data_IF_213289695823
#
_entry.id   IF_213289695823
#
_cell.length_a   1.000
_cell.length_b   1.000
_cell.length_c   1.000
_cell.angle_alpha   90.00
_cell.angle_beta   90.00
_cell.angle_gamma   90.00
#
_symmetry.space_group_name_H-M   'P 1'
#
loop_
_entity.id
_entity.type
_entity.pdbx_description
1 polymer ?
#
# COMPACT_ATOMS: atom_id res chain seq x y z
N UNK A 1 -10.21 -12.64 10.29
CA UNK A 1 -9.85 -12.97 9.20
C UNK A 1 -8.27 -13.24 9.15
N UNK A 2 -7.72 -14.41 8.45
CA UNK A 2 -6.50 -15.10 8.78
C UNK A 2 -4.91 -14.10 8.74
N UNK A 3 -5.19 -12.68 8.63
CA UNK A 3 -4.73 -11.64 8.04
C UNK A 3 -4.36 -11.18 9.29
N UNK A 4 -5.62 -10.86 9.90
CA UNK A 4 -5.05 -10.42 11.87
C UNK A 4 -4.49 -11.19 12.69
N UNK A 5 -4.44 -12.77 12.24
CA UNK A 5 -4.04 -13.91 13.31
C UNK A 5 -2.95 -13.96 12.72
N UNK A 6 -2.09 -13.41 12.21
CA UNK A 6 -0.72 -13.28 11.96
C UNK A 6 -0.44 -14.46 10.59
N UNK A 7 -1.00 -15.24 10.00
CA UNK A 7 -1.25 -16.33 9.39
C UNK A 7 -1.17 -15.58 7.65
N UNK A 8 -0.20 -14.67 7.43
CA UNK A 8 0.14 -14.16 6.67
C UNK A 8 -0.05 -14.90 4.86
N UNK A 9 0.87 -16.21 4.92
CA UNK A 9 0.68 -16.57 3.77
C UNK A 9 -0.61 -17.09 3.56
N UNK A 10 -1.35 -18.14 4.45
CA UNK A 10 -2.70 -18.37 4.14
C UNK A 10 -3.65 -16.83 3.80
N UNK A 11 -3.77 -16.28 4.47
CA UNK A 11 -4.32 -15.14 4.66
C UNK A 11 -3.96 -14.48 2.58
N UNK A 12 -2.33 -14.68 2.30
CA UNK A 12 -2.39 -14.53 0.77
C UNK A 12 -3.51 -15.51 -0.14
N UNK A 13 -3.43 -16.74 0.05
CA UNK A 13 -3.75 -17.65 -0.65
C UNK A 13 -5.59 -17.81 -0.38
N UNK A 14 -5.97 -16.82 0.19
CA UNK A 14 -7.54 -16.49 0.22
C UNK A 14 -7.37 -15.44 -0.52
N UNK A 15 -7.08 -14.72 -0.80
CA UNK A 15 -6.79 -12.95 -1.60
C UNK A 15 -6.98 -13.68 -2.78
N UNK A 16 -5.82 -14.69 -3.16
CA UNK A 16 -5.60 -14.82 -3.99
C UNK A 16 -6.95 -15.48 -4.88
N UNK A 17 -7.32 -16.23 -4.55
CA UNK A 17 -8.56 -17.31 -4.57
C UNK A 17 -9.52 -15.75 -4.64
N UNK A 18 -9.51 -15.14 -4.12
CA UNK A 18 -10.71 -13.95 -4.10
C UNK A 18 -10.44 -13.28 -5.58
N UNK A 19 -9.34 -13.24 -5.91
CA UNK A 19 -8.41 -12.62 -6.83
C UNK A 19 -9.21 -13.05 -8.68
N UNK A 20 -9.17 -14.55 -8.20
CA UNK A 20 -9.31 -15.44 -9.42
C UNK A 20 -11.07 -15.19 -9.62
N UNK A 21 -11.77 -15.29 -8.48
CA UNK A 21 -13.30 -15.10 -8.67
C UNK A 21 -14.04 -13.47 -8.96
N UNK A 22 -12.90 -12.37 -8.54
CA UNK A 22 -13.26 -11.19 -9.02
C UNK A 22 -11.85 -10.63 -9.73
N UNK A 23 -11.21 -10.11 -10.19
CA UNK A 23 -9.97 -9.55 -10.85
C UNK A 23 -9.91 -8.30 -10.15
N UNK A 24 -10.83 -7.71 -10.39
CA UNK A 24 -10.50 -6.36 -9.70
C UNK A 24 -11.32 -5.99 -8.73
N UNK A 25 -11.68 -7.11 -7.51
CA UNK A 25 -12.29 -6.73 -6.22
C UNK A 25 -10.70 -5.55 -5.33
N UNK A 26 -10.99 -4.41 -5.28
CA UNK A 26 -10.01 -3.82 -4.99
C UNK A 26 -9.55 -3.94 -3.30
N UNK A 27 -10.70 -4.86 -2.37
CA UNK A 27 -10.30 -5.28 -1.38
C UNK A 27 -9.17 -6.26 -1.41
N UNK A 28 -9.82 -7.56 -2.26
CA UNK A 28 -8.61 -8.34 -1.93
C UNK A 28 -7.42 -8.04 -2.50
N UNK A 29 -7.49 -7.55 -3.56
CA UNK A 29 -6.17 -6.67 -4.10
C UNK A 29 -5.42 -5.84 -3.25
N UNK A 30 -5.69 -5.17 -2.28
CA UNK A 30 -5.35 -4.32 -1.00
C UNK A 30 -4.97 -5.02 -0.36
N UNK A 31 -5.56 -5.96 0.55
CA UNK A 31 -5.18 -6.84 1.25
C UNK A 31 -3.87 -8.20 0.94
N UNK A 32 -4.23 -8.11 -0.43
CA UNK A 32 -3.20 -9.05 -1.07
C UNK A 32 -1.38 -8.34 -1.24
N UNK A 33 -1.50 -6.46 -1.16
CA UNK A 33 -0.68 -6.14 -1.03
C UNK A 33 0.06 -5.97 0.12
N UNK A 34 -1.35 -5.59 0.96
CA UNK A 34 -0.66 -5.22 2.83
C UNK A 34 0.07 -6.76 3.34
N UNK A 35 -0.46 -7.82 2.80
CA UNK A 35 0.47 -8.91 3.58
C UNK A 35 1.33 -9.64 2.57
N UNK A 36 1.75 -9.12 1.72
CA UNK A 36 3.36 -9.34 0.97
C UNK A 36 4.10 -8.50 1.56
N UNK A 37 3.54 -6.51 2.00
CA UNK A 37 4.47 -5.63 2.55
C UNK A 37 4.68 -6.43 3.82
N UNK A 38 3.67 -7.17 4.73
CA UNK A 38 3.90 -7.48 6.05
C UNK A 38 4.43 -8.70 6.13
N UNK A 39 5.29 -9.05 4.68
CA UNK A 39 6.11 -10.41 5.16
C UNK A 39 7.71 -9.65 4.40
N UNK A 40 7.77 -8.74 4.28
CA UNK A 40 8.46 -8.16 3.60
C UNK A 40 9.15 -8.31 1.97
N UNK A 41 8.05 -8.84 1.66
CA UNK A 41 7.94 -9.14 0.34
C UNK A 41 7.73 -7.78 -0.80
N UNK A 42 8.07 -6.93 -0.68
CA UNK A 42 7.72 -5.64 -1.23
C UNK A 42 7.53 -5.41 -2.42
N UNK A 43 8.24 -5.64 -3.55
CA UNK A 43 7.55 -5.98 -4.64
C UNK A 43 6.69 -6.52 -5.27
N UNK A 44 6.56 -7.58 -4.55
CA UNK A 44 4.78 -8.16 -5.03
C UNK A 44 3.60 -6.86 -3.94
N UNK A 45 3.95 -6.41 -3.02
CA UNK A 45 3.23 -5.80 -2.34
C UNK A 45 3.42 -4.87 -3.22
N UNK A 46 4.23 -3.72 -3.67
CA UNK A 46 4.12 -2.54 -4.03
C UNK A 46 3.40 -2.70 -5.74
N UNK A 47 3.81 -4.19 -6.39
CA UNK A 47 2.66 -4.24 -8.02
C UNK A 47 1.45 -4.49 -7.22
N UNK A 48 1.03 -5.08 -6.28
CA UNK A 48 -0.74 -5.28 -6.00
C UNK A 48 -0.99 -3.94 -5.49
N UNK A 49 -0.23 -2.94 -4.85
CA UNK A 49 -0.79 -1.94 -4.52
C UNK A 49 -1.49 -1.09 -6.04
N UNK A 50 -0.16 -0.74 -6.70
CA UNK A 50 -0.63 -0.16 -8.15
C UNK A 50 -1.26 -0.44 -9.13
N UNK A 51 -1.69 -1.99 -8.97
CA UNK A 51 -3.01 -2.64 -9.36
C UNK A 51 -4.30 -1.75 -9.09
N UNK A 52 -4.51 -1.23 -7.67
CA UNK A 52 -5.45 -1.08 -6.95
C UNK A 52 -6.01 0.64 -7.74
N UNK A 53 -4.09 1.22 -7.96
CA UNK A 53 -4.70 2.71 -8.27
C UNK A 53 -4.77 3.07 -9.70
N UNK A 54 -4.62 2.01 -10.85
CA UNK A 54 -4.77 1.84 -12.20
C UNK A 54 -6.30 2.16 -12.00
N UNK A 55 -7.02 1.18 -11.57
CA UNK A 55 -8.56 1.44 -11.51
C UNK A 55 -9.22 3.15 -10.60
N UNK A 56 -8.39 4.52 -11.70
CA UNK A 56 -8.89 5.60 -11.05
C UNK A 56 -10.41 6.21 -10.78
N UNK A 57 -11.02 6.25 -9.50
CA UNK A 57 -12.03 7.14 -9.85
C UNK A 57 -12.18 8.18 -10.48
N UNK A 58 -13.01 7.85 -11.54
CA UNK A 58 -13.84 9.27 -12.42
C UNK A 58 -14.33 10.30 -12.21
N UNK A 59 -14.32 11.60 -12.63
CA UNK A 59 -14.17 12.86 -12.25
C UNK A 59 -15.92 12.78 -11.25
N UNK A 60 -15.78 13.05 -10.25
CA UNK A 60 -17.12 13.03 -8.95
C UNK A 60 -17.67 11.75 -8.89
N UNK A 61 -16.90 10.65 -8.94
CA UNK A 61 -16.89 8.82 -8.50
C UNK A 61 -16.26 9.53 -7.10
N UNK A 62 -16.49 9.00 -5.99
CA UNK A 62 -16.36 8.57 -4.63
C UNK A 62 -15.42 7.83 -4.93
N UNK A 63 -13.97 7.74 -4.53
CA UNK A 63 -12.73 7.04 -4.19
C UNK A 63 -13.59 5.56 -3.07
N UNK A 64 -13.16 4.71 -3.36
CA UNK A 64 -12.99 3.85 -2.26
C UNK A 64 -12.23 3.65 -0.88
N UNK A 65 -12.84 3.68 -0.06
CA UNK A 65 -11.88 3.56 1.16
C UNK A 65 -10.48 2.59 1.06
N UNK A 66 -10.85 1.42 0.21
CA UNK A 66 -9.24 0.87 -0.43
C UNK A 66 -8.58 1.39 -1.08
N UNK A 67 -8.86 2.32 -2.14
CA UNK A 67 -8.23 3.01 -3.06
C UNK A 67 -7.45 4.01 -2.04
N UNK A 68 -8.11 5.01 -1.43
CA UNK A 68 -7.64 5.83 -0.78
C UNK A 68 -6.61 5.39 0.28
N UNK A 69 -6.97 4.45 0.89
CA UNK A 69 -5.50 3.81 2.03
C UNK A 69 -4.08 2.51 1.14
N UNK A 70 -5.18 2.59 -0.25
CA UNK A 70 -3.87 2.02 -0.82
C UNK A 70 -2.46 3.10 -1.17
N UNK A 71 -2.80 4.38 -1.63
CA UNK A 71 -2.19 4.98 -1.96
C UNK A 71 -0.68 5.65 -0.88
N UNK A 72 -1.49 5.55 0.19
CA UNK A 72 -0.24 5.87 1.60
C UNK A 72 0.24 4.61 1.68
N UNK A 73 -0.75 3.43 1.87
CA UNK A 73 0.50 2.04 1.92
C UNK A 73 1.50 1.61 0.82
N UNK A 74 1.40 2.47 -0.34
CA UNK A 74 2.28 2.29 -1.59
C UNK A 74 3.40 2.81 -0.64
N UNK A 75 2.83 4.23 -0.35
CA UNK A 75 4.59 5.44 -0.28
C UNK A 75 4.79 4.71 1.43
N UNK A 76 4.48 4.43 2.01
CA UNK A 76 4.84 3.53 3.22
C UNK A 76 5.84 2.31 2.88
N UNK A 77 5.43 1.53 2.13
CA UNK A 77 6.03 0.05 1.26
C UNK A 77 7.17 0.50 0.72
N UNK A 78 7.50 1.73 0.16
CA UNK A 78 8.69 2.45 -0.80
C UNK A 78 9.08 2.74 0.72
N UNK A 79 8.64 4.19 1.16
CA UNK A 79 9.90 4.72 2.44
C UNK A 79 10.45 3.00 3.24
N UNK A 80 9.79 2.17 3.83
CA UNK A 80 10.36 1.15 4.26
C UNK A 80 11.30 -0.03 3.20
N UNK A 81 11.04 -0.03 2.36
CA UNK A 81 11.84 -0.32 1.21
C UNK A 81 13.13 0.34 0.98
N UNK A 82 13.29 1.62 0.91
CA UNK A 82 14.08 2.03 1.15
C UNK A 82 15.04 2.63 2.30
N UNK A 83 14.65 1.67 3.17
CA UNK A 83 15.12 1.44 4.45
C UNK A 83 15.63 0.51 5.14
N UNK A 84 15.87 -0.73 4.22
CA UNK A 84 16.44 -1.68 4.34
C UNK A 84 17.53 -2.32 4.74
N UNK A 85 18.63 -1.46 4.20
CA UNK A 85 20.00 -1.41 4.62
C UNK A 85 19.93 -0.23 6.04
N UNK A 86 19.15 0.47 6.16
CA UNK A 86 19.06 1.62 7.39
C UNK A 86 18.78 1.27 8.64
N UNK A 87 19.96 1.50 9.68
CA UNK A 87 19.82 0.91 11.06
C UNK A 87 18.22 1.71 11.30
N UNK A 88 17.68 1.07 12.54
CA UNK A 88 16.01 1.22 12.95
C UNK A 88 16.45 2.68 13.66
N UNK A 89 17.56 2.85 14.14
CA UNK A 89 17.93 4.55 15.02
C UNK A 89 17.75 5.56 14.03
N UNK A 90 18.44 5.53 12.69
CA UNK A 90 18.59 6.36 11.60
C UNK A 90 17.56 7.17 10.78
N UNK A 91 16.18 6.23 10.80
CA UNK A 91 14.99 6.66 10.44
C UNK A 91 14.04 6.38 11.14
N UNK A 92 12.56 7.44 10.60
CA UNK A 92 11.92 7.34 12.15
C UNK A 92 10.64 8.19 10.91
N UNK A 93 9.80 6.88 10.91
CA UNK A 93 8.56 7.10 9.71
C UNK A 93 7.66 8.68 10.52
N UNK A 94 7.40 8.74 11.57
CA UNK A 94 7.59 9.94 11.86
C UNK A 94 8.04 11.43 12.36
N UNK A 95 9.20 11.06 11.86
CA UNK A 95 10.13 12.04 11.61
C UNK A 95 10.41 12.73 9.73
N UNK A 96 9.83 11.61 9.12
CA UNK A 96 10.91 11.58 7.67
C UNK A 96 9.22 11.51 7.00
N UNK A 97 8.34 11.22 7.43
CA UNK A 97 6.90 11.67 6.37
C UNK A 97 6.21 12.98 6.93
N UNK A 98 6.03 13.50 5.84
CA UNK A 98 5.45 14.96 5.76
C UNK A 98 3.68 14.94 7.47
N UNK A 99 3.65 15.57 8.20
CA UNK A 99 2.14 15.36 9.18
C UNK A 99 1.29 15.13 8.15
N UNK A 100 0.98 15.98 7.01
CA UNK A 100 -0.11 16.30 6.57
C UNK A 100 -0.37 14.67 5.65
N UNK A 101 0.85 14.22 5.20
CA UNK A 101 0.36 12.42 4.78
C UNK A 101 -0.06 11.51 5.70
N UNK A 102 0.37 11.81 7.12
CA UNK A 102 0.11 11.01 8.41
C UNK A 102 -1.37 10.99 8.98
N UNK A 103 -1.61 12.55 8.79
CA UNK A 103 -3.50 12.76 9.26
C UNK A 103 -3.74 12.21 8.19
N UNK A 104 -3.82 12.52 6.87
CA UNK A 104 -4.70 12.23 5.62
C UNK A 104 -4.39 10.60 5.92
N UNK A 105 -3.51 9.88 6.01
CA UNK A 105 -3.78 8.72 6.32
C UNK A 105 -4.68 7.95 7.22
N UNK A 106 -4.34 8.42 8.37
CA UNK A 106 -5.33 8.23 9.71
C UNK A 106 -6.97 8.62 9.18
N UNK A 107 -6.94 9.77 9.19
CA UNK A 107 -8.28 9.81 8.99
C UNK A 107 -9.27 9.43 7.40
N UNK A 108 -8.44 8.85 6.58
CA UNK A 108 -8.97 8.28 5.52
C UNK A 108 -9.50 9.34 4.21
N UNK A 109 -8.78 10.46 4.75
CA UNK A 109 -9.20 11.22 3.80
C UNK A 109 -8.98 11.15 2.25
N UNK A 110 -9.04 12.01 1.21
CA UNK A 110 -8.47 11.85 0.01
C UNK A 110 -6.70 12.23 -0.33
N UNK A 111 -6.16 11.55 -1.29
CA UNK A 111 -4.91 11.99 -1.42
C UNK A 111 -4.83 13.14 -1.86
N UNK A 112 -4.59 14.28 -1.23
CA UNK A 112 -4.53 15.35 -1.99
C UNK A 112 -3.54 16.02 -1.06
N UNK A 113 -2.00 16.34 -1.21
CA UNK A 113 -1.51 16.27 -0.54
C UNK A 113 -0.21 17.21 -1.68
N UNK A 114 -0.15 18.26 -1.54
CA UNK A 114 0.65 19.01 -1.64
C UNK A 114 1.87 19.07 -2.18
N UNK A 115 2.76 19.38 -3.02
CA UNK A 115 4.02 19.38 -3.52
C UNK A 115 4.36 17.50 -3.03
N UNK A 116 3.53 16.80 -3.35
CA UNK A 116 3.80 15.56 -3.77
C UNK A 116 4.56 14.81 -3.86
N UNK A 117 5.94 14.13 -3.70
CA UNK A 117 7.09 13.65 -3.91
C UNK A 117 6.95 12.21 -3.59
N UNK A 118 7.09 11.51 -4.65
CA UNK A 118 6.97 9.94 -4.55
C UNK A 118 8.01 9.40 -3.51
N UNK A 119 7.76 8.33 -2.99
CA UNK A 119 8.90 7.92 -2.34
C UNK A 119 9.78 7.58 -2.67
N UNK A 120 11.51 7.21 -2.22
CA UNK A 120 12.19 6.49 -2.86
C UNK A 120 12.09 5.47 -3.17
N UNK A 121 12.57 4.57 -3.34
CA UNK A 121 12.15 2.93 -3.85
C UNK A 121 11.42 2.09 -4.99
N UNK A 122 11.35 0.55 -5.05
CA UNK A 122 10.89 0.15 -5.96
C UNK A 122 10.03 1.12 -7.15
N UNK A 123 10.27 1.31 -8.05
CA UNK A 123 9.42 1.78 -9.06
C UNK A 123 8.61 0.56 -9.78
N UNK A 124 7.64 1.13 -10.59
CA UNK A 124 7.07 -0.11 -10.91
C UNK A 124 7.65 -0.55 -12.60
N UNK A 125 8.88 -0.39 -13.28
CA UNK A 125 9.51 -0.82 -14.02
C UNK A 125 11.22 -1.39 -13.83
N UNK A 126 11.32 -1.47 -12.54
CA UNK A 126 12.61 -1.94 -12.10
C UNK A 126 11.91 -3.78 -12.42
N UNK A 127 12.44 -4.48 -12.95
CA UNK A 127 12.51 -5.84 -13.16
C UNK A 127 13.53 -6.71 -12.32
#
# INVERSE_FOLDING_TARGET
MLYHHGSLQEALKNFKRCLQLEPYNEVCQYMKGLSHVAMGQFYEGIKAQTKVMLNDPLPGQKASPEYLKVKYLREYSRYLHAHLDTPLTEYSVDMDLPGSFKDHWAKNLPFLIDDYEEQPGLQPHIK
#
